data_IF_193461583558
#
_entry.id   IF_193461583558
#
_cell.length_a   1.000
_cell.length_b   1.000
_cell.length_c   1.000
_cell.angle_alpha   90.00
_cell.angle_beta   90.00
_cell.angle_gamma   90.00
#
_symmetry.space_group_name_H-M   'P 1'
#
loop_
_entity.id
_entity.type
_entity.pdbx_description
1 polymer ?
#
# COMPACT_ATOMS: atom_id res chain seq x y z
N UNK A 1 0.11 7.55 6.23
CA UNK A 1 0.07 7.80 4.68
C UNK A 1 -1.22 8.25 4.46
N UNK A 2 -1.86 6.94 4.44
CA UNK A 2 -3.58 7.39 3.70
C UNK A 2 -4.05 8.71 3.98
N UNK A 3 -3.94 8.81 4.99
CA UNK A 3 -5.03 10.62 5.53
C UNK A 3 -4.08 11.51 4.97
N UNK A 4 -2.84 11.24 4.42
CA UNK A 4 -1.60 12.21 3.91
C UNK A 4 -1.75 12.84 1.95
N UNK A 5 -2.07 11.30 1.52
CA UNK A 5 -2.54 11.11 0.60
C UNK A 5 -3.60 10.89 0.35
N UNK A 6 -4.87 11.65 -0.24
CA UNK A 6 -5.91 10.78 -0.13
C UNK A 6 -6.46 11.57 -2.02
N UNK A 7 -5.17 12.16 -2.73
CA UNK A 7 -5.58 11.85 -4.05
C UNK A 7 -4.94 10.12 -4.87
N UNK A 8 -4.73 9.68 -3.86
CA UNK A 8 -3.75 8.32 -4.14
C UNK A 8 -4.48 7.11 -2.95
N UNK A 9 -5.05 7.43 -1.95
CA UNK A 9 -5.65 6.36 -0.84
C UNK A 9 -6.88 7.29 -0.69
N UNK A 10 -8.32 6.34 -1.07
CA UNK A 10 -9.34 6.27 -0.88
C UNK A 10 -9.71 6.39 0.71
N UNK A 11 -9.72 5.11 1.17
CA UNK A 11 -9.53 3.88 2.61
C UNK A 11 -8.74 3.27 2.83
N UNK A 12 -8.84 2.65 3.87
CA UNK A 12 -7.97 1.58 4.50
C UNK A 12 -8.84 0.72 5.20
N UNK A 13 -8.69 -0.82 5.49
CA UNK A 13 -9.49 -1.28 5.60
C UNK A 13 -8.77 -2.92 6.26
N UNK A 14 -8.83 -3.51 7.30
CA UNK A 14 -7.89 -4.75 7.83
C UNK A 14 -8.44 -5.41 9.31
N UNK A 15 -7.97 -6.54 9.37
CA UNK A 15 -7.90 -7.06 10.38
C UNK A 15 -6.84 -8.11 10.88
N UNK A 16 -5.88 -7.52 11.86
CA UNK A 16 -4.85 -8.45 12.36
C UNK A 16 -3.48 -8.26 11.14
N UNK A 17 -2.98 -8.71 10.86
CA UNK A 17 -1.94 -8.80 9.45
C UNK A 17 -2.41 -8.36 8.38
N UNK A 18 -4.11 -8.44 7.42
CA UNK A 18 -4.41 -8.81 6.68
C UNK A 18 -4.78 -7.03 6.52
N UNK A 19 -4.75 -6.37 5.32
CA UNK A 19 -4.76 -5.18 5.66
C UNK A 19 -5.00 -4.85 3.43
N UNK A 20 -6.22 -4.10 3.33
CA UNK A 20 -6.95 -3.67 2.28
C UNK A 20 -6.50 -1.64 2.23
N UNK A 21 -5.85 -1.53 0.99
CA UNK A 21 -6.09 -0.28 0.97
C UNK A 21 -6.93 0.18 -0.60
N UNK A 22 -7.71 0.39 -0.14
CA UNK A 22 -8.76 0.95 -1.79
C UNK A 22 -7.84 2.20 -2.24
N UNK A 23 -7.72 2.27 -3.38
CA UNK A 23 -7.25 3.59 -4.10
C UNK A 23 -8.07 4.29 -4.77
N UNK A 24 -7.69 5.55 -5.37
CA UNK A 24 -8.09 6.91 -5.71
C UNK A 24 -7.74 6.00 -7.28
N UNK A 25 -6.30 6.56 -7.75
CA UNK A 25 -5.55 5.75 -8.67
C UNK A 25 -6.02 4.55 -8.98
N UNK A 26 -5.87 4.22 -10.24
CA UNK A 26 -5.95 2.60 -10.55
C UNK A 26 -4.49 1.72 -9.47
N UNK A 27 -5.11 0.97 -8.94
CA UNK A 27 -4.49 -0.06 -8.17
C UNK A 27 -3.43 -1.21 -8.59
N UNK A 28 -3.08 -1.24 -9.75
CA UNK A 28 -2.42 -1.82 -11.07
C UNK A 28 -1.22 -0.88 -10.81
N UNK A 29 -1.12 0.63 -11.22
CA UNK A 29 -0.31 1.92 -10.96
C UNK A 29 0.60 2.06 -9.66
N UNK A 30 -0.35 2.07 -8.54
CA UNK A 30 0.11 1.82 -6.99
C UNK A 30 0.86 0.18 -6.89
N UNK A 31 0.52 -0.76 -7.44
CA UNK A 31 0.68 -2.03 -7.41
C UNK A 31 2.44 -1.84 -7.98
N UNK A 32 2.59 -1.58 -9.10
CA UNK A 32 3.29 -1.22 -9.82
C UNK A 32 4.42 -0.51 -9.00
N UNK A 33 4.30 0.54 -8.83
CA UNK A 33 4.89 1.45 -7.97
C UNK A 33 5.14 1.07 -6.70
N UNK A 34 4.99 0.26 -5.98
CA UNK A 34 5.79 -0.47 -4.67
C UNK A 34 6.06 -1.90 -5.31
N UNK A 35 5.94 -2.01 -6.12
CA UNK A 35 6.79 -3.49 -6.71
C UNK A 35 8.47 -2.61 -7.26
N UNK A 36 8.30 -1.53 -8.16
CA UNK A 36 9.69 -0.87 -8.13
C UNK A 36 9.96 -0.45 -6.90
N UNK A 37 9.68 0.21 -6.09
CA UNK A 37 10.64 1.01 -4.68
C UNK A 37 10.67 -0.80 -3.72
N UNK A 38 10.35 -1.93 -3.91
CA UNK A 38 10.84 -3.20 -3.31
C UNK A 38 9.41 -3.91 -2.29
N UNK A 39 8.46 -3.09 -3.05
CA UNK A 39 7.56 -3.63 -1.29
C UNK A 39 6.56 -4.72 -2.57
N UNK A 40 6.29 -5.91 -2.48
CA UNK A 40 5.44 -6.97 -3.02
C UNK A 40 3.88 -6.41 -2.44
N UNK A 41 2.86 -6.20 -3.04
CA UNK A 41 2.02 -6.61 -3.20
C UNK A 41 0.36 -7.23 -3.67
N UNK A 42 -0.28 -7.48 -3.68
CA UNK A 42 -1.57 -8.43 -4.34
C UNK A 42 -2.73 -7.48 -4.71
N UNK A 43 -2.73 -7.28 -5.88
CA UNK A 43 -3.81 -7.19 -6.49
C UNK A 43 -5.31 -7.33 -6.10
N UNK A 44 -6.32 -6.46 -5.58
CA UNK A 44 -7.86 -7.34 -5.50
C UNK A 44 -8.87 -6.50 -6.05
N UNK A 45 -9.96 -7.25 -6.75
CA UNK A 45 -10.77 -6.52 -6.99
C UNK A 45 -11.43 -5.25 -6.30
N UNK A 46 -12.11 -4.38 -6.41
CA UNK A 46 -13.17 -3.07 -6.26
C UNK A 46 -11.77 -1.93 -5.96
N UNK A 47 -10.90 -1.91 -6.84
CA UNK A 47 -9.78 -1.06 -6.78
C UNK A 47 -8.14 -1.03 -5.67
N UNK A 48 -8.37 -2.39 -5.07
CA UNK A 48 -7.66 -2.41 -3.31
C UNK A 48 -6.32 -2.80 -3.81
N UNK A 49 -5.41 -2.79 -3.34
CA UNK A 49 -3.92 -2.79 -3.04
C UNK A 49 -4.14 -3.88 -1.31
N UNK A 50 -3.64 -5.54 -1.90
CA UNK A 50 -3.86 -6.23 -0.08
C UNK A 50 -2.20 -6.34 0.25
N UNK A 51 -2.00 -6.22 1.34
CA UNK A 51 -1.06 -6.12 2.25
C UNK A 51 -1.20 -7.94 3.47
N UNK A 52 -0.36 -8.30 2.84
CA UNK A 52 -0.81 -9.18 4.07
C UNK A 52 1.30 -9.92 4.61
N UNK A 53 1.98 -9.27 5.25
CA UNK A 53 3.12 -9.91 6.08
C UNK A 53 3.16 -11.48 6.65
N UNK A 54 4.36 -11.72 7.01
CA UNK A 54 4.32 -12.60 7.33
C UNK A 54 4.27 -12.70 8.90
N UNK A 55 3.69 -13.97 9.58
CA UNK A 55 3.34 -13.88 10.58
C UNK A 55 4.23 -13.75 11.53
N UNK A 56 5.80 -14.07 10.94
CA UNK A 56 6.95 -13.79 11.78
C UNK A 56 7.48 -11.96 11.50
N UNK A 57 6.52 -10.94 11.07
CA UNK A 57 7.38 -9.65 10.84
C UNK A 57 7.61 -8.83 11.86
N UNK A 58 8.39 -8.31 11.91
CA UNK A 58 8.73 -7.88 12.89
C UNK A 58 8.81 -5.75 13.05
N UNK A 59 8.20 -5.25 13.71
CA UNK A 59 8.29 -3.94 13.47
C UNK A 59 8.89 -3.23 12.47
N UNK A 60 10.18 -3.17 12.47
CA UNK A 60 11.15 -2.84 11.37
C UNK A 60 10.17 -2.99 10.05
N UNK A 61 10.07 -3.98 9.73
CA UNK A 61 9.59 -4.76 8.50
C UNK A 61 7.86 -3.51 8.06
N UNK A 62 7.14 -3.60 9.16
CA UNK A 62 5.90 -2.44 9.30
C UNK A 62 6.45 -1.04 8.67
N UNK A 63 8.02 -0.65 9.49
CA UNK A 63 8.27 0.71 9.10
C UNK A 63 8.90 0.98 7.72
N UNK A 64 9.64 0.14 7.19
CA UNK A 64 10.42 0.03 5.89
C UNK A 64 8.60 0.11 4.95
N UNK A 65 7.50 -0.99 4.98
CA UNK A 65 6.82 -1.01 4.37
C UNK A 65 5.95 0.59 4.29
N UNK A 66 5.83 1.18 5.60
CA UNK A 66 5.18 2.63 5.11
C UNK A 66 5.87 3.35 4.49
N UNK A 67 7.58 3.39 4.78
CA UNK A 67 7.84 4.24 4.04
C UNK A 67 8.11 4.30 2.89
N UNK A 68 8.16 2.72 1.87
CA UNK A 68 8.11 2.47 0.59
C UNK A 68 6.23 3.18 -0.22
N UNK A 69 5.39 2.67 0.70
CA UNK A 69 3.76 3.23 0.43
C UNK A 69 3.83 4.76 0.27
N UNK A 70 4.50 5.40 1.21
CA UNK A 70 4.53 7.17 1.37
C UNK A 70 5.55 7.61 -0.03
N UNK A 71 6.45 6.81 -0.42
CA UNK A 71 7.17 7.11 -1.14
C UNK A 71 6.78 6.98 -2.59
N UNK A 72 5.95 5.63 -2.92
CA UNK A 72 5.34 5.77 -4.07
C UNK A 72 3.66 6.00 -4.21
N UNK A 73 3.27 6.70 -2.91
CA UNK A 73 2.18 7.62 -3.12
C UNK A 73 2.89 9.14 -3.48
N UNK A 74 3.96 9.51 -3.41
CA UNK A 74 4.43 11.16 -3.67
C UNK A 74 4.66 11.05 -5.10
N UNK A 75 5.39 9.89 -5.66
CA UNK A 75 5.75 9.40 -7.08
C UNK A 75 4.33 9.51 -8.04
N UNK A 76 3.19 9.12 -7.34
CA UNK A 76 2.16 9.02 -7.97
C UNK A 76 1.39 10.82 -7.99
N UNK A 77 1.18 11.09 -6.76
CA UNK A 77 0.84 12.82 -6.99
C UNK A 77 1.80 13.46 -7.94
N UNK A 78 3.00 13.31 -8.05
CA UNK A 78 4.01 14.79 -8.86
C UNK A 78 3.59 14.02 -10.35
#
# INVERSE_FOLDING_TARGET
>A
VAQRHPKVIETVRGTGLMWGIKCVVPNAELGAKLTENGLLTVLAADNVVRMLPALIAEQSHVDEACQILEKSCVELEG
#
